data_IF_229467087545
#
_entry.id   IF_229467087545
#
_cell.length_a   1.000
_cell.length_b   1.000
_cell.length_c   1.000
_cell.angle_alpha   90.00
_cell.angle_beta   90.00
_cell.angle_gamma   90.00
#
_symmetry.space_group_name_H-M   'P 1'
#
loop_
_entity.id
_entity.type
_entity.pdbx_description
1 polymer ?
#
# COMPACT_ATOMS: atom_id res chain seq x y z
N UNK A 1 -0.70 -7.83 -19.47
CA UNK A 1 0.87 -7.47 -19.12
C UNK A 1 1.80 -7.66 -18.11
N UNK A 2 1.44 -7.48 -16.89
CA UNK A 2 2.40 -7.63 -15.56
C UNK A 2 3.44 -9.35 -15.32
N UNK A 3 2.34 -10.25 -16.04
CA UNK A 3 3.09 -11.21 -15.82
C UNK A 3 3.75 -11.21 -17.50
N UNK A 4 4.53 -10.35 -18.33
CA UNK A 4 4.98 -10.62 -19.24
C UNK A 4 6.01 -9.72 -19.28
N UNK A 5 5.85 -8.32 -18.22
CA UNK A 5 6.83 -7.46 -18.37
C UNK A 5 7.54 -7.49 -17.00
N UNK A 6 9.14 -8.39 -16.62
CA UNK A 6 10.24 -8.10 -17.92
C UNK A 6 10.31 -9.92 -17.76
N UNK A 7 9.45 -10.37 -17.31
CA UNK A 7 9.24 -12.14 -17.27
C UNK A 7 9.52 -13.05 -18.48
N UNK A 8 9.40 -12.53 -19.79
CA UNK A 8 9.06 -12.73 -21.16
C UNK A 8 9.51 -11.52 -22.28
N UNK A 9 10.38 -12.08 -23.32
CA UNK A 9 10.74 -11.48 -24.37
C UNK A 9 9.43 -10.27 -24.61
N UNK A 10 10.49 -8.93 -25.18
CA UNK A 10 9.87 -8.00 -25.80
C UNK A 10 8.21 -8.38 -26.60
N UNK A 11 8.78 -9.23 -27.57
CA UNK A 11 7.51 -9.53 -28.69
C UNK A 11 6.07 -10.01 -28.00
N UNK A 12 6.32 -10.63 -26.93
CA UNK A 12 4.83 -11.17 -26.53
C UNK A 12 3.97 -9.90 -26.06
N UNK A 13 4.76 -9.10 -24.85
CA UNK A 13 4.07 -7.91 -24.73
C UNK A 13 3.54 -7.75 -25.95
N UNK A 14 4.42 -7.20 -27.06
CA UNK A 14 3.95 -6.23 -28.67
C UNK A 14 2.48 -7.25 -28.99
N UNK A 15 2.54 -8.65 -29.05
CA UNK A 15 1.43 -9.28 -29.74
C UNK A 15 0.57 -9.23 -28.74
N UNK A 16 0.40 -8.63 -26.88
CA UNK A 16 -0.15 -8.61 -26.35
C UNK A 16 -1.02 -7.36 -27.10
N UNK A 17 -0.43 -6.86 -26.78
CA UNK A 17 -0.95 -4.91 -27.51
C UNK A 17 -1.78 -5.01 -28.67
N UNK A 18 -1.02 -5.33 -29.14
CA UNK A 18 -1.54 -6.11 -30.93
C UNK A 18 -3.32 -6.52 -30.90
N UNK A 19 -2.78 -7.74 -29.62
CA UNK A 19 -4.33 -7.94 -29.54
C UNK A 19 -5.25 -7.30 -29.04
N UNK A 20 -4.76 -6.11 -27.76
CA UNK A 20 -5.12 -5.24 -27.93
C UNK A 20 -6.07 -3.88 -28.30
N UNK A 21 -5.36 -3.66 -29.28
CA UNK A 21 -5.51 -2.53 -31.02
C UNK A 21 -6.99 -2.56 -31.13
N UNK A 22 -7.41 -2.03 -31.38
CA UNK A 22 -9.06 -1.71 -32.65
C UNK A 22 -8.59 -0.66 -33.27
N UNK A 23 -9.47 -0.31 -34.46
CA UNK A 23 -9.38 0.83 -35.17
C UNK A 23 -9.95 2.49 -35.13
N UNK A 24 -11.00 2.04 -33.51
CA UNK A 24 -11.18 3.47 -32.93
C UNK A 24 -9.96 4.29 -31.80
N UNK A 25 -9.18 3.04 -32.09
CA UNK A 25 -7.38 4.19 -31.32
C UNK A 25 -7.68 4.45 -29.84
N UNK A 26 -9.02 4.26 -28.91
CA UNK A 26 -9.60 4.49 -27.88
C UNK A 26 -9.12 3.75 -26.06
N UNK A 27 -8.21 2.36 -27.17
CA UNK A 27 -8.07 1.62 -25.74
C UNK A 27 -6.93 2.01 -25.39
N UNK A 28 -6.59 1.91 -24.16
CA UNK A 28 -5.50 1.80 -23.05
C UNK A 28 -5.11 0.35 -22.52
N UNK A 29 -3.67 0.17 -22.52
CA UNK A 29 -3.44 -0.58 -22.01
C UNK A 29 -2.29 -0.08 -20.66
N UNK A 30 -2.51 -0.36 -19.50
CA UNK A 30 -1.78 0.00 -18.24
C UNK A 30 -0.87 -1.24 -17.39
N UNK A 31 0.31 -0.37 -17.52
CA UNK A 31 1.29 -1.52 -16.83
C UNK A 31 1.59 -0.30 -15.50
N UNK A 32 0.87 -0.66 -14.46
CA UNK A 32 1.80 -0.74 -13.10
C UNK A 32 2.24 -1.29 -12.47
N UNK A 33 3.64 -1.38 -11.95
CA UNK A 33 3.82 -2.49 -11.45
C UNK A 33 4.94 -1.74 -9.97
N UNK A 34 5.44 -2.46 -9.39
CA UNK A 34 6.82 -2.43 -8.57
C UNK A 34 8.19 -2.28 -9.57
N UNK A 35 8.28 -1.04 -8.74
CA UNK A 35 9.79 -0.35 -10.29
C UNK A 35 11.04 -1.83 -9.43
N UNK A 36 11.09 -1.76 -8.49
CA UNK A 36 12.12 -3.15 -8.01
C UNK A 36 12.16 -4.49 -8.76
N UNK A 37 10.96 -4.63 -9.16
CA UNK A 37 10.83 -5.75 -10.77
C UNK A 37 12.05 -5.82 -11.48
N UNK A 38 11.97 -4.38 -12.08
CA UNK A 38 12.66 -3.74 -12.68
C UNK A 38 14.09 -3.13 -12.42
N UNK A 39 14.23 -4.73 -11.79
CA UNK A 39 16.60 -4.62 -11.25
C UNK A 39 16.79 -4.98 -10.33
N UNK A 40 16.14 -5.05 -8.91
CA UNK A 40 16.10 -5.41 -7.96
C UNK A 40 15.83 -6.53 -7.47
N UNK A 41 15.00 -7.49 -7.94
CA UNK A 41 14.49 -8.42 -7.55
C UNK A 41 15.30 -9.74 -7.94
N UNK A 42 15.82 -10.51 -7.00
CA UNK A 42 16.53 -11.67 -8.14
C UNK A 42 17.46 -11.28 -8.80
N UNK A 43 17.16 -12.63 -10.37
CA UNK A 43 17.98 -12.14 -11.55
C UNK A 43 17.39 -10.66 -12.37
N UNK A 44 16.26 -9.90 -11.85
CA UNK A 44 15.73 -9.05 -13.13
C UNK A 44 16.72 -8.00 -12.89
N UNK A 45 17.80 -8.09 -12.86
CA UNK A 45 19.17 -7.01 -13.13
C UNK A 45 19.50 -7.70 -13.96
N UNK A 46 19.96 -8.52 -14.20
CA UNK A 46 20.80 -9.88 -15.26
C UNK A 46 19.29 -9.78 -16.48
N UNK A 47 18.27 -9.95 -16.62
CA UNK A 47 17.16 -9.99 -17.19
C UNK A 47 17.07 -8.44 -17.76
N UNK A 48 16.82 -7.50 -17.36
CA UNK A 48 16.58 -6.02 -17.41
C UNK A 48 17.62 -5.43 -17.97
N UNK A 49 18.76 -5.39 -17.48
CA UNK A 49 20.20 -4.80 -18.10
C UNK A 49 21.58 -5.29 -18.60
N UNK A 50 21.73 -6.95 -18.69
CA UNK A 50 22.82 -7.37 -18.45
C UNK A 50 22.58 -8.48 -19.96
N UNK A 51 21.78 -9.12 -19.75
CA UNK A 51 21.57 -10.77 -20.65
C UNK A 51 19.97 -10.59 -21.41
N UNK A 52 19.02 -10.03 -20.98
CA UNK A 52 17.85 -10.45 -21.53
C UNK A 52 17.43 -11.83 -21.48
N UNK A 53 16.34 -12.06 -22.15
CA UNK A 53 15.84 -13.46 -22.69
C UNK A 53 16.72 -13.97 -23.03
N UNK A 54 16.97 -15.41 -23.06
CA UNK A 54 17.25 -16.30 -24.30
C UNK A 54 16.49 -16.55 -25.32
N UNK A 55 15.96 -16.89 -25.01
CA UNK A 55 14.28 -17.09 -26.42
C UNK A 55 13.59 -15.64 -27.27
N UNK A 56 14.29 -14.51 -27.22
CA UNK A 56 14.01 -13.32 -27.89
C UNK A 56 14.76 -12.21 -27.85
N UNK A 57 14.23 -10.88 -28.23
CA UNK A 57 15.24 -9.81 -28.06
C UNK A 57 16.58 -9.51 -28.61
N UNK A 58 17.04 -10.27 -29.67
CA UNK A 58 18.19 -10.41 -30.45
C UNK A 58 19.19 -10.57 -28.98
N UNK A 59 19.01 -10.86 -27.89
CA UNK A 59 19.67 -10.92 -26.62
C UNK A 59 20.23 -9.65 -25.93
N UNK A 60 19.65 -8.63 -26.06
CA UNK A 60 19.87 -7.37 -25.68
C UNK A 60 19.02 -7.48 -24.54
N UNK A 61 18.88 -6.61 -23.57
CA UNK A 61 18.44 -6.52 -21.86
C UNK A 61 16.86 -6.00 -22.69
N UNK A 62 16.50 -6.45 -21.81
CA UNK A 62 14.65 -6.17 -21.86
C UNK A 62 14.35 -4.91 -21.96
N UNK A 63 15.04 -3.93 -20.73
CA UNK A 63 14.68 -2.44 -20.85
C UNK A 63 14.96 -1.74 -22.05
N UNK A 64 16.22 -1.82 -22.82
CA UNK A 64 16.54 -1.54 -23.80
C UNK A 64 15.76 -1.76 -25.70
N UNK A 65 15.38 -3.41 -25.06
CA UNK A 65 14.22 -3.95 -26.14
C UNK A 65 13.37 -3.35 -25.91
N UNK A 66 12.85 -3.61 -25.16
CA UNK A 66 10.68 -3.19 -25.04
C UNK A 66 11.21 -1.16 -25.58
N UNK A 67 12.11 -0.33 -25.14
CA UNK A 67 11.86 0.69 -25.66
C UNK A 67 12.05 1.29 -26.94
N UNK A 68 12.91 0.89 -27.79
CA UNK A 68 13.62 0.02 -29.18
C UNK A 68 12.14 -0.50 -29.73
N UNK A 69 11.19 -1.42 -29.14
CA UNK A 69 10.51 -2.04 -30.16
C UNK A 69 8.93 -1.19 -29.61
N UNK A 70 8.65 -0.27 -28.45
CA UNK A 70 7.68 0.50 -28.65
C UNK A 70 8.01 1.63 -29.11
N UNK A 71 9.04 2.03 -29.15
CA UNK A 71 8.98 3.17 -30.59
C UNK A 71 9.50 2.75 -31.98
N UNK A 72 9.62 1.73 -32.20
CA UNK A 72 9.64 1.15 -34.09
C UNK A 72 8.25 0.86 -34.23
N UNK A 73 7.66 0.65 -33.23
CA UNK A 73 6.12 0.75 -33.44
C UNK A 73 5.19 1.65 -33.36
N UNK A 74 4.93 2.51 -34.40
CA UNK A 74 4.47 3.34 -34.64
C UNK A 74 2.41 4.08 -34.11
N UNK A 75 2.09 2.60 -34.03
CA UNK A 75 0.74 2.10 -33.76
C UNK A 75 0.73 2.42 -31.68
N UNK A 76 1.72 2.05 -31.30
CA UNK A 76 1.75 2.23 -29.94
C UNK A 76 1.82 3.98 -29.65
N UNK A 77 1.10 4.28 -28.73
CA UNK A 77 0.67 5.41 -28.41
C UNK A 77 1.46 5.76 -26.99
N UNK A 78 2.63 5.65 -26.64
CA UNK A 78 2.86 5.27 -24.70
C UNK A 78 2.80 7.31 -24.75
N UNK A 79 1.51 7.37 -23.78
CA UNK A 79 0.88 8.39 -23.30
C UNK A 79 0.92 8.07 -21.22
N UNK A 80 1.17 9.52 -20.53
CA UNK A 80 0.20 9.28 -19.16
C UNK A 80 -0.63 9.29 -18.85
N UNK A 81 -1.63 8.57 -17.67
CA UNK A 81 -2.57 8.62 -17.76
C UNK A 81 -3.62 9.99 -17.51
N UNK A 82 -2.53 11.13 -17.58
CA UNK A 82 -3.57 12.30 -17.29
C UNK A 82 -3.72 12.96 -18.75
N UNK A 83 -2.89 12.44 -19.85
CA UNK A 83 -2.90 13.13 -21.43
C UNK A 83 -4.16 12.22 -21.72
N UNK A 84 -3.92 10.58 -21.07
CA UNK A 84 -5.20 10.18 -21.60
C UNK A 84 -6.48 10.36 -21.33
N UNK A 85 -6.76 10.79 -19.99
CA UNK A 85 -8.35 11.68 -19.23
C UNK A 85 -8.62 12.57 -20.50
N UNK A 86 -7.27 13.59 -20.70
CA UNK A 86 -8.00 14.98 -21.39
C UNK A 86 -8.22 14.13 -22.64
N UNK A 87 -7.65 13.50 -23.16
CA UNK A 87 -8.45 13.26 -24.89
C UNK A 87 -9.73 12.11 -24.82
N UNK A 88 -9.89 10.97 -24.53
CA UNK A 88 -10.73 9.92 -24.08
C UNK A 88 -11.54 10.13 -22.79
N UNK A 89 -12.74 10.30 -22.99
CA UNK A 89 -13.74 9.55 -21.98
C UNK A 89 -13.56 8.80 -21.24
N UNK A 90 -14.36 8.52 -20.35
CA UNK A 90 -14.67 6.77 -19.86
C UNK A 90 -15.40 6.37 -20.72
N UNK A 91 -15.56 4.85 -20.71
CA UNK A 91 -16.21 3.95 -21.32
C UNK A 91 -17.91 3.73 -20.56
N UNK A 92 -18.03 4.25 -19.35
CA UNK A 92 -19.16 4.15 -18.61
C UNK A 92 -18.74 4.17 -17.04
N UNK A 93 -20.31 3.88 -16.30
CA UNK A 93 -19.96 3.78 -14.65
C UNK A 93 -19.85 2.39 -14.63
N UNK A 94 -18.93 2.30 -13.53
CA UNK A 94 -18.73 1.04 -12.65
C UNK A 94 -19.10 1.06 -11.19
N UNK A 95 -19.43 -0.13 -10.45
CA UNK A 95 -19.35 -0.29 -8.69
C UNK A 95 -18.21 -1.42 -8.80
N UNK A 96 -16.97 -1.04 -8.20
CA UNK A 96 -15.99 -1.41 -7.62
C UNK A 96 -16.40 -2.48 -5.95
N UNK A 97 -16.22 -3.91 -6.15
CA UNK A 97 -16.37 -4.35 -4.68
C UNK A 97 -14.87 -3.78 -3.84
N UNK A 98 -15.07 -4.28 -2.88
CA UNK A 98 -13.80 -4.06 -1.89
C UNK A 98 -13.08 -5.35 -2.28
N UNK A 99 -11.58 -4.83 -3.35
CA UNK A 99 -10.77 -6.74 -3.78
C UNK A 99 -9.58 -4.88 -3.92
N UNK A 100 -8.21 -6.36 -4.09
CA UNK A 100 -7.47 -6.10 -4.26
C UNK A 100 -6.52 -7.35 -5.82
N UNK A 101 -5.62 -6.64 -6.31
CA UNK A 101 -5.08 -7.53 -7.35
C UNK A 101 -5.16 -8.98 -6.76
N UNK A 102 -4.83 -9.80 -8.25
CA UNK A 102 -5.33 -11.66 -7.74
C UNK A 102 -4.34 -12.24 -6.38
N UNK A 103 -3.44 -11.71 -6.13
CA UNK A 103 -2.23 -12.38 -5.85
C UNK A 103 -2.50 -11.98 -4.18
N UNK A 104 -3.24 -10.99 -4.04
CA UNK A 104 -3.85 -10.88 -2.37
C UNK A 104 -4.42 -11.37 -1.70
N UNK A 105 -5.82 -11.84 -2.76
CA UNK A 105 -7.23 -13.14 -2.92
C UNK A 105 -6.67 -13.90 -2.39
N UNK A 106 -5.33 -14.61 -2.54
CA UNK A 106 -4.91 -15.66 -2.31
C UNK A 106 -3.83 -15.57 -0.72
N UNK A 107 -3.18 -14.21 -0.88
CA UNK A 107 -2.21 -14.49 0.31
C UNK A 107 -3.18 -14.30 1.33
N UNK A 108 -4.19 -13.70 1.30
CA UNK A 108 -4.94 -13.04 2.83
C UNK A 108 -5.64 -14.43 3.51
N UNK A 109 -5.51 -15.63 2.66
CA UNK A 109 -6.49 -17.08 2.98
C UNK A 109 -5.87 -17.57 4.39
N UNK A 110 -6.30 -18.18 5.53
CA UNK A 110 -5.24 -19.01 6.34
C UNK A 110 -4.76 -19.98 5.45
N UNK A 111 -3.73 -20.54 6.17
CA UNK A 111 -2.94 -21.32 5.64
C UNK A 111 -3.64 -22.41 4.76
N UNK A 112 -4.89 -23.25 5.06
CA UNK A 112 -5.20 -24.10 4.75
C UNK A 112 -6.35 -23.81 3.65
N UNK A 113 -7.10 -23.11 4.03
CA UNK A 113 -8.01 -21.98 2.90
C UNK A 113 -6.91 -21.74 1.57
N UNK A 114 -5.86 -21.09 1.89
CA UNK A 114 -4.71 -20.80 0.74
C UNK A 114 -5.00 -21.90 -0.11
N UNK A 115 -4.10 -23.25 0.06
CA UNK A 115 -3.80 -24.61 -0.18
C UNK A 115 -5.06 -25.12 -1.00
N UNK A 116 -6.21 -25.02 -0.52
CA UNK A 116 -7.33 -25.77 -0.94
C UNK A 116 -7.62 -24.39 -2.59
N UNK A 117 -7.75 -23.46 -2.14
CA UNK A 117 -7.65 -22.41 -2.91
C UNK A 117 -6.64 -22.62 -4.30
N UNK A 118 -5.37 -22.22 -4.21
CA UNK A 118 -4.47 -23.08 -4.82
C UNK A 118 -4.86 -24.36 -5.60
N UNK A 119 -5.27 -25.04 -5.29
CA UNK A 119 -5.82 -26.47 -5.99
C UNK A 119 -6.52 -26.33 -6.63
N UNK A 120 -7.89 -25.71 -6.10
CA UNK A 120 -9.04 -24.96 -7.32
C UNK A 120 -8.62 -24.62 -8.55
N UNK A 121 -7.66 -23.51 -8.22
CA UNK A 121 -7.02 -23.01 -9.76
C UNK A 121 -6.37 -23.24 -10.38
N UNK A 122 -5.07 -24.45 -9.73
CA UNK A 122 -4.61 -25.15 -10.53
C UNK A 122 -5.36 -26.22 -11.34
N UNK A 123 -6.45 -26.75 -11.12
CA UNK A 123 -7.05 -27.48 -11.22
C UNK A 123 -7.62 -27.28 -13.14
N UNK A 124 -8.28 -25.23 -12.64
CA UNK A 124 -9.35 -24.94 -13.93
C UNK A 124 -8.11 -24.34 -14.88
N UNK A 125 -6.72 -24.01 -14.59
CA UNK A 125 -5.42 -23.40 -15.22
C UNK A 125 -5.49 -24.42 -16.05
N UNK A 126 -4.86 -25.93 -15.50
CA UNK A 126 -4.95 -27.22 -16.33
C UNK A 126 -5.65 -28.15 -16.87
N UNK A 127 -6.97 -27.73 -16.88
CA UNK A 127 -7.92 -28.81 -17.02
C UNK A 127 -9.17 -27.95 -17.74
N UNK A 128 -9.68 -27.97 -18.91
CA UNK A 128 -10.80 -28.19 -19.44
C UNK A 128 -11.95 -27.27 -19.54
N UNK A 129 -11.97 -26.32 -18.24
CA UNK A 129 -12.85 -25.71 -17.71
C UNK A 129 -12.92 -24.23 -18.67
N UNK A 130 -13.96 -23.76 -19.26
CA UNK A 130 -14.20 -22.13 -19.70
C UNK A 130 -13.46 -21.36 -19.02
N UNK A 131 -12.21 -20.77 -19.79
CA UNK A 131 -11.80 -19.50 -18.81
C UNK A 131 -12.33 -18.49 -18.18
N UNK A 132 -13.47 -18.57 -19.02
CA UNK A 132 -15.07 -17.18 -18.68
C UNK A 132 -15.01 -17.71 -16.81
N UNK A 133 -15.12 -19.04 -16.65
CA UNK A 133 -14.46 -19.21 -14.88
C UNK A 133 -13.91 -18.59 -14.10
N UNK A 134 -13.27 -18.42 -14.48
CA UNK A 134 -11.95 -17.81 -13.83
C UNK A 134 -12.27 -16.23 -13.00
N UNK A 135 -13.66 -15.62 -14.03
CA UNK A 135 -13.47 -14.32 -13.41
C UNK A 135 -14.39 -14.71 -11.95
N UNK A 136 -15.25 -15.48 -11.78
CA UNK A 136 -16.31 -16.10 -10.42
C UNK A 136 -15.19 -16.47 -9.45
N UNK A 137 -14.10 -16.93 -9.53
CA UNK A 137 -13.58 -17.12 -8.44
C UNK A 137 -12.43 -15.83 -7.84
N UNK A 138 -13.62 -15.71 -6.35
CA UNK A 138 -12.70 -14.70 -5.21
C UNK A 138 -11.97 -15.33 -4.53
N UNK A 139 -11.20 -14.78 -3.74
CA UNK A 139 -10.52 -15.25 -2.29
C UNK A 139 -11.01 -14.33 -1.35
N UNK A 140 -9.72 -13.84 -0.53
CA UNK A 140 -10.26 -12.85 0.58
C UNK A 140 -10.35 -11.65 -0.04
N UNK A 141 -10.03 -10.46 1.08
CA UNK A 141 -9.75 -8.83 1.11
C UNK A 141 -9.10 -8.79 2.27
N UNK A 142 -8.12 -7.81 1.93
CA UNK A 142 -6.74 -7.21 2.69
C UNK A 142 -7.39 -7.30 4.14
N UNK A 143 -8.29 -7.14 4.58
CA UNK A 143 -8.38 -6.90 6.28
C UNK A 143 -8.65 -8.09 7.12
N UNK A 144 -9.12 -9.35 5.80
CA UNK A 144 -8.80 -10.85 6.59
C UNK A 144 -7.64 -11.07 7.34
N UNK A 145 -6.34 -10.33 6.89
CA UNK A 145 -5.11 -10.41 7.53
C UNK A 145 -4.84 -9.78 9.18
N UNK A 146 -5.91 -9.09 9.60
CA UNK A 146 -6.53 -8.82 10.62
C UNK A 146 -7.10 -9.70 11.24
N UNK A 147 -7.74 -11.01 10.86
CA UNK A 147 -7.84 -12.15 11.91
C UNK A 147 -7.06 -13.29 11.10
N UNK A 148 -6.52 -13.10 10.21
CA UNK A 148 -5.54 -14.31 10.07
C UNK A 148 -3.98 -14.37 11.03
N UNK A 149 -3.63 -12.76 11.43
CA UNK A 149 -2.54 -11.83 12.25
C UNK A 149 -2.96 -11.51 13.16
N UNK A 150 -3.33 -12.02 14.57
CA UNK A 150 -3.86 -11.44 15.40
C UNK A 150 -3.41 -10.49 16.20
N UNK A 151 -1.70 -10.46 15.85
CA UNK A 151 -0.33 -9.25 16.24
C UNK A 151 -0.98 -8.27 15.43
N UNK A 152 -1.09 -8.25 14.10
CA UNK A 152 -1.63 -7.16 13.24
C UNK A 152 -2.40 -6.58 13.46
N UNK A 153 -3.96 -7.30 14.12
CA UNK A 153 -4.37 -6.63 14.27
C UNK A 153 -4.76 -5.74 15.48
N UNK A 154 -3.81 -6.50 16.68
CA UNK A 154 -3.36 -5.62 18.00
C UNK A 154 -2.69 -3.82 17.80
N UNK A 155 -1.74 -3.73 16.92
CA UNK A 155 -0.84 -3.31 15.83
C UNK A 155 -2.00 -2.16 15.91
N UNK A 156 -2.52 -2.36 14.98
CA UNK A 156 -3.80 -1.84 13.93
C UNK A 156 -4.66 -0.86 14.75
N UNK A 157 -5.48 -1.68 15.98
CA UNK A 157 -6.15 -1.38 16.63
C UNK A 157 -5.65 -0.02 17.80
N UNK A 158 -4.61 -0.35 18.59
CA UNK A 158 -3.39 0.00 19.05
C UNK A 158 -3.41 1.21 18.50
N UNK A 159 -2.58 1.21 17.12
CA UNK A 159 -2.63 2.61 15.94
C UNK A 159 -3.93 3.66 15.74
N UNK A 160 -5.17 3.21 15.67
CA UNK A 160 -6.23 3.75 15.94
C UNK A 160 -6.82 4.52 16.88
N UNK A 161 -6.28 3.50 18.55
CA UNK A 161 -6.67 4.18 19.28
C UNK A 161 -6.16 5.39 20.01
N UNK A 162 -4.83 5.06 19.82
CA UNK A 162 -3.52 6.34 20.00
C UNK A 162 -3.92 8.03 19.01
N UNK A 163 -4.54 7.29 17.77
CA UNK A 163 -4.93 8.02 16.96
C UNK A 163 -6.11 9.25 17.45
N UNK A 164 -7.06 8.26 17.83
CA UNK A 164 -8.59 8.48 17.99
C UNK A 164 -8.40 9.63 19.21
N UNK A 165 -7.23 9.57 20.41
CA UNK A 165 -7.11 9.92 21.44
C UNK A 165 -6.93 11.36 20.53
N UNK A 166 -5.31 11.01 20.32
CA UNK A 166 -4.69 12.85 19.38
C UNK A 166 -6.29 13.39 18.62
N UNK A 167 -7.14 13.27 18.04
CA UNK A 167 -8.47 14.00 17.56
C UNK A 167 -9.23 14.49 18.85
N UNK A 168 -8.69 13.42 19.94
CA UNK A 168 -9.85 14.36 21.10
C UNK A 168 -9.22 15.67 21.58
N UNK A 169 -7.93 15.43 21.46
CA UNK A 169 -6.73 16.66 22.17
C UNK A 169 -6.55 17.65 21.07
N UNK A 170 -7.02 17.34 19.79
CA UNK A 170 -6.85 18.58 18.67
C UNK A 170 -8.49 18.96 18.58
N UNK A 171 -9.07 18.66 18.70
CA UNK A 171 -10.56 19.34 18.87
C UNK A 171 -10.84 19.62 20.16
N UNK A 172 -10.09 19.39 21.14
CA UNK A 172 -10.37 20.55 22.69
C UNK A 172 -9.39 21.77 22.73
N UNK A 173 -8.41 21.69 21.81
CA UNK A 173 -7.10 22.82 21.49
C UNK A 173 -7.52 23.66 20.68
N UNK A 174 -8.84 23.39 19.96
CA UNK A 174 -9.49 24.26 18.71
C UNK A 174 -10.30 24.69 19.43
N UNK A 175 -11.31 24.50 20.26
CA UNK A 175 -12.34 24.84 20.92
C UNK A 175 -11.60 25.68 21.96
N UNK A 176 -10.54 25.50 22.77
CA UNK A 176 -10.10 26.71 23.18
C UNK A 176 -9.58 28.17 22.91
N UNK A 177 -9.37 28.23 21.07
CA UNK A 177 -8.75 28.90 20.59
C UNK A 177 -7.54 29.22 20.89
N UNK A 178 -6.48 28.17 21.13
CA UNK A 178 -5.25 28.51 21.55
C UNK A 178 -4.25 28.32 20.53
N UNK A 179 -3.54 29.96 20.39
CA UNK A 179 -3.12 30.02 19.06
C UNK A 179 -1.07 29.58 19.06
N UNK A 180 -1.49 29.20 21.07
CA UNK A 180 0.36 28.27 21.03
C UNK A 180 1.21 27.77 19.47
N UNK A 181 1.90 28.51 19.10
CA UNK A 181 2.87 28.26 18.07
C UNK A 181 3.46 26.37 18.76
N UNK A 182 3.99 26.71 19.77
CA UNK A 182 4.58 24.95 20.31
C UNK A 182 3.49 23.93 20.43
N UNK A 183 2.81 24.40 21.33
CA UNK A 183 1.41 23.25 20.85
C UNK A 183 1.34 23.01 19.42
N UNK A 184 1.05 23.65 18.72
CA UNK A 184 0.68 23.14 17.40
C UNK A 184 1.89 22.82 16.72
N UNK A 185 2.56 22.76 17.02
CA UNK A 185 4.23 22.54 16.55
C UNK A 185 4.31 20.69 16.75
N UNK A 186 3.68 20.60 18.32
CA UNK A 186 3.38 19.47 19.09
C UNK A 186 2.61 18.36 18.24
N UNK A 187 1.61 19.36 18.02
CA UNK A 187 0.35 18.63 16.99
C UNK A 187 0.74 18.10 15.65
N UNK A 188 1.07 18.75 15.30
CA UNK A 188 1.99 18.66 13.52
C UNK A 188 2.61 17.60 13.92
N UNK A 189 3.94 17.06 15.03
CA UNK A 189 4.77 16.23 15.39
C UNK A 189 3.86 14.93 15.84
N UNK A 190 2.88 15.28 16.29
CA UNK A 190 2.02 13.94 16.92
C UNK A 190 1.53 13.11 15.64
N UNK A 191 0.92 14.12 14.66
CA UNK A 191 -0.06 13.51 13.30
C UNK A 191 1.06 12.68 12.25
N UNK A 192 2.42 13.30 12.12
CA UNK A 192 3.37 12.84 12.01
C UNK A 192 3.81 11.58 12.06
N UNK A 193 4.18 11.71 13.38
CA UNK A 193 4.34 9.86 14.13
C UNK A 193 2.69 9.07 13.77
N UNK A 194 1.78 9.43 13.70
CA UNK A 194 0.18 8.69 13.33
C UNK A 194 0.66 8.20 11.73
N UNK A 195 0.86 8.89 11.09
CA UNK A 195 1.20 8.83 9.52
C UNK A 195 2.14 7.73 9.51
N UNK A 196 3.43 7.78 10.09
CA UNK A 196 4.77 7.20 10.22
C UNK A 196 4.28 5.46 10.30
N UNK A 197 3.13 5.50 11.84
CA UNK A 197 2.87 4.22 11.68
C UNK A 197 1.37 3.12 11.13
N UNK A 198 1.42 4.04 9.93
CA UNK A 198 0.33 3.44 9.28
C UNK A 198 0.93 3.02 8.01
N UNK A 199 2.29 2.88 7.47
CA UNK A 199 3.21 1.87 6.66
C UNK A 199 2.64 1.02 6.63
N UNK A 200 2.06 0.21 5.37
CA UNK A 200 1.60 -0.80 5.51
C UNK A 200 2.18 -2.38 5.39
N UNK A 201 3.22 -2.47 5.36
CA UNK A 201 4.46 -3.73 5.08
C UNK A 201 4.40 -4.30 5.60
N UNK A 202 4.12 -3.62 7.61
CA UNK A 202 3.89 -4.69 8.76
C UNK A 202 2.92 -5.35 9.32
N UNK A 203 1.85 -4.66 8.34
CA UNK A 203 0.00 -5.32 9.10
C UNK A 203 -0.19 -6.65 8.45
N UNK A 204 0.68 -7.24 7.18
CA UNK A 204 0.39 -8.19 6.50
C UNK A 204 1.08 -8.81 5.81
N UNK A 205 1.15 -10.18 5.40
CA UNK A 205 2.44 -11.24 4.21
C UNK A 205 1.99 -11.32 3.27
N UNK A 206 2.97 -11.35 2.31
CA UNK A 206 2.06 -12.35 0.86
C UNK A 206 2.95 -12.70 0.55
N UNK A 207 4.48 -12.38 -0.44
CA UNK A 207 5.85 -12.95 -0.41
C UNK A 207 7.01 -12.42 0.01
N UNK A 208 6.35 -10.92 0.53
CA UNK A 208 8.04 -10.57 1.02
C UNK A 208 7.98 -10.16 2.48
N UNK A 209 8.49 -10.33 3.68
CA UNK A 209 8.59 -10.98 5.01
C UNK A 209 7.47 -10.24 5.54
N UNK A 210 7.34 -8.72 5.57
CA UNK A 210 6.21 -8.14 5.58
C UNK A 210 5.97 -8.19 7.38
N UNK A 211 4.74 -8.25 7.55
CA UNK A 211 4.44 -8.64 9.42
C UNK A 211 5.50 -9.57 10.04
N UNK A 212 6.01 -10.82 9.18
CA UNK A 212 7.41 -11.51 9.45
C UNK A 212 8.22 -10.62 9.99
N UNK A 213 8.38 -9.93 9.44
CA UNK A 213 10.02 -8.62 9.86
C UNK A 213 9.92 -7.61 11.05
N UNK A 214 10.79 -8.33 12.24
CA UNK A 214 10.23 -7.71 13.55
C UNK A 214 10.34 -6.00 13.49
N UNK A 215 11.92 -5.76 12.77
CA UNK A 215 12.33 -4.32 13.01
C UNK A 215 11.05 -3.51 11.75
N UNK A 216 10.27 -4.27 11.35
CA UNK A 216 9.01 -3.39 10.49
C UNK A 216 8.30 -3.27 11.88
N UNK A 217 7.88 -4.16 12.44
CA UNK A 217 7.00 -4.10 13.46
C UNK A 217 7.13 -3.01 15.08
N UNK A 218 8.77 -3.55 15.25
CA UNK A 218 8.93 -2.29 16.03
C UNK A 218 8.88 -0.78 15.56
N UNK A 219 9.33 -0.40 14.27
CA UNK A 219 9.14 0.78 13.68
C UNK A 219 8.14 1.28 14.12
N UNK A 220 6.68 0.43 13.42
CA UNK A 220 5.03 0.60 14.06
C UNK A 220 4.80 1.03 15.31
N UNK A 221 4.98 0.33 16.20
CA UNK A 221 5.02 0.16 17.40
C UNK A 221 6.11 1.53 18.17
N UNK A 222 7.05 2.04 17.92
CA UNK A 222 7.60 2.98 18.26
C UNK A 222 6.73 4.42 17.94
N UNK A 223 6.57 4.76 16.43
CA UNK A 223 5.92 5.60 16.03
C UNK A 223 4.53 6.07 17.13
N UNK A 224 3.84 4.81 17.24
CA UNK A 224 2.67 5.18 18.56
C UNK A 224 2.85 5.04 19.52
N UNK A 225 4.34 4.55 20.20
CA UNK A 225 4.52 5.11 21.57
C UNK A 225 4.95 7.01 21.28
N UNK A 226 5.35 6.72 20.73
CA UNK A 226 6.15 8.86 20.40
C UNK A 226 4.73 9.56 19.97
N UNK A 227 3.75 9.23 19.28
CA UNK A 227 2.81 9.65 19.12
C UNK A 227 2.23 10.08 20.49
N UNK A 228 1.76 8.73 21.60
CA UNK A 228 1.54 8.74 23.48
C UNK A 228 2.11 9.85 24.05
N UNK A 229 3.64 9.75 23.40
CA UNK A 229 4.66 10.91 24.67
C UNK A 229 4.09 12.10 24.09
N UNK A 230 4.26 12.22 23.13
CA UNK A 230 3.74 13.77 22.58
C UNK A 230 2.66 14.48 23.02
N UNK A 231 1.17 13.15 23.15
CA UNK A 231 0.35 13.36 23.61
C UNK A 231 0.15 13.73 24.76
N UNK A 232 0.77 13.20 25.60
CA UNK A 232 0.95 13.17 27.01
C UNK A 232 1.60 14.79 27.10
N UNK A 233 3.02 15.10 26.30
CA UNK A 233 3.32 16.58 26.85
C UNK A 233 2.54 17.34 26.15
N UNK A 234 1.44 17.63 25.52
CA UNK A 234 0.48 18.34 25.08
C UNK A 234 -0.75 18.53 26.29
N UNK A 235 -1.26 17.72 26.92
CA UNK A 235 -2.04 17.53 27.94
C UNK A 235 -1.16 18.30 29.64
N UNK A 236 0.06 18.28 29.63
CA UNK A 236 0.60 18.79 30.12
C UNK A 236 0.76 20.51 30.45
N UNK A 237 0.95 20.60 29.09
CA UNK A 237 0.66 22.08 28.41
C UNK A 237 -0.79 22.48 28.72
N UNK A 238 -1.57 21.94 28.58
CA UNK A 238 -2.97 22.34 28.54
C UNK A 238 -3.26 22.31 30.37
N UNK A 239 -2.95 21.45 31.08
CA UNK A 239 -3.19 21.57 32.46
C UNK A 239 -2.95 22.85 33.17
N UNK A 240 -1.16 23.11 32.83
CA UNK A 240 -0.35 24.05 33.64
C UNK A 240 -0.67 25.62 32.73
N UNK A 241 -1.32 25.62 31.62
CA UNK A 241 -2.11 26.79 31.38
C UNK A 241 -3.85 26.55 31.59
N UNK A 242 -4.25 25.96 32.41
CA UNK A 242 -5.43 26.19 33.13
C UNK A 242 -5.86 25.95 34.42
N UNK A 243 -4.76 25.26 35.02
CA UNK A 243 -4.58 25.86 36.44
C UNK A 243 -4.37 27.05 37.24
N UNK A 244 -5.33 27.62 36.96
CA UNK A 244 -5.63 28.23 38.16
C UNK A 244 -5.52 27.55 39.85
N UNK A 245 -4.92 26.66 40.28
CA UNK A 245 -4.77 26.04 41.50
C UNK A 245 -3.97 27.11 42.19
N UNK A 246 -4.67 27.56 43.19
CA UNK A 246 -4.05 28.32 44.33
C UNK A 246 -3.47 27.36 45.00
N UNK A 247 -2.78 26.89 45.13
CA UNK A 247 -1.68 26.23 46.16
C UNK A 247 -2.16 26.31 47.82
N UNK A 248 -3.28 25.99 48.37
CA UNK A 248 -3.40 26.23 49.58
C UNK A 248 -2.76 25.40 50.85
N UNK A 249 -1.37 26.48 51.66
CA UNK A 249 -0.91 25.51 51.90
C UNK A 249 -1.53 25.32 53.19
N UNK A 250 -1.56 24.27 53.61
CA UNK A 250 -2.02 23.02 54.90
C UNK A 250 -1.00 23.39 56.15
N UNK A 251 -0.54 24.46 56.79
CA UNK A 251 0.32 24.54 57.41
C UNK A 251 0.49 25.85 57.90
N UNK A 252 -0.85 26.84 58.60
CA UNK A 252 -0.38 27.57 59.33
C UNK A 252 -0.52 27.41 60.66
N UNK A 253 0.29 26.84 61.53
CA UNK A 253 -0.34 26.86 63.07
C UNK A 253 -0.75 28.24 63.52
N UNK A 254 -1.77 27.88 63.90
CA UNK A 254 -2.22 28.96 65.08
C UNK A 254 -1.37 29.22 66.07
N UNK A 255 -0.84 30.96 66.18
CA UNK A 255 -0.22 31.25 67.66
C UNK A 255 -1.21 31.05 68.60
N UNK A 256 -0.49 30.70 69.84
CA UNK A 256 -0.90 30.62 71.10
C UNK A 256 0.31 31.76 71.84
#
# INVERSE_FOLDING_TARGET
IRYLTPWKPTFMTIDYLKKSADENGDRIVVLLSDAEKMGVWGTTHEICYIKGHYDGDDKKPFIPALFETIFDNDWIKSLTLSEYIKKYRSKGLIYIPTSSYDKMEEWVLPTKQRIEFKKIKEKIENRIIDSKIERFIKGGFWRYFLVKYPESNTMHKKMLYVRNKLKIIENKITKLGNQDQKLQELLSNAWDEVYKSQCNDCYWHGQFGGIYLAFLRFSIFTHIINTEKIISKIENLLINKHSNHTIIPLGKKRPN
#
